data_IF_428900475191
#
_entry.id   IF_428900475191
#
_cell.length_a   1.000
_cell.length_b   1.000
_cell.length_c   1.000
_cell.angle_alpha   90.00
_cell.angle_beta   90.00
_cell.angle_gamma   90.00
#
_symmetry.space_group_name_H-M   'P 1'
#
loop_
_entity.id
_entity.type
_entity.pdbx_description
1 polymer ?
#
# COMPACT_ATOMS: atom_id res chain seq x y z
N UNK A 1 -7.48 26.67 2.63
CA UNK A 1 -6.50 27.69 4.05
C UNK A 1 -6.37 26.06 5.95
N UNK A 2 -5.60 26.13 6.23
CA UNK A 2 -5.48 25.38 7.16
C UNK A 2 -6.55 26.29 8.02
N UNK A 3 -7.53 25.16 8.86
CA UNK A 3 -8.43 25.38 9.70
C UNK A 3 -7.83 25.14 11.23
N UNK A 4 -7.42 26.56 11.83
CA UNK A 4 -7.17 26.41 13.23
C UNK A 4 -7.93 25.92 14.22
N UNK A 5 -7.66 25.54 14.79
CA UNK A 5 -8.23 25.45 16.09
C UNK A 5 -7.69 24.75 17.64
N UNK A 6 -8.38 24.65 18.62
CA UNK A 6 -7.92 23.56 19.82
C UNK A 6 -8.33 22.17 19.58
N UNK A 7 -7.78 21.15 19.17
CA UNK A 7 -8.10 19.55 19.33
C UNK A 7 -8.97 18.96 20.12
N UNK A 8 -10.04 18.59 20.16
CA UNK A 8 -11.00 17.95 21.48
C UNK A 8 -11.21 16.74 21.01
N UNK A 9 -11.05 16.35 20.30
CA UNK A 9 -11.43 14.66 19.59
C UNK A 9 -10.74 14.52 19.18
N UNK A 10 -10.35 12.91 18.79
CA UNK A 10 -10.71 12.42 17.45
C UNK A 10 -12.18 11.48 16.95
N UNK A 11 -11.82 11.49 15.18
CA UNK A 11 -13.08 11.41 14.64
C UNK A 11 -12.31 9.66 13.98
N UNK A 12 -13.29 8.05 14.02
CA UNK A 12 -12.89 7.32 13.17
C UNK A 12 -13.79 6.75 12.73
N UNK A 13 -13.55 7.12 11.16
CA UNK A 13 -14.72 6.28 10.31
C UNK A 13 -13.97 5.27 9.52
N UNK A 14 -15.05 4.67 8.28
CA UNK A 14 -14.63 3.47 7.56
C UNK A 14 -16.21 3.39 6.08
N UNK A 15 -15.24 3.54 5.46
CA UNK A 15 -15.70 2.84 4.11
C UNK A 15 -17.09 2.08 4.47
N UNK A 16 -16.62 0.93 4.92
CA UNK A 16 -17.55 -0.37 5.27
C UNK A 16 -17.69 -1.08 6.84
N UNK A 17 -18.31 -1.16 7.07
CA UNK A 17 -18.43 -1.84 9.11
C UNK A 17 -18.81 -2.98 8.90
N UNK A 18 -20.02 -3.74 8.39
CA UNK A 18 -19.87 -4.84 7.67
C UNK A 18 -20.16 -5.66 6.79
N UNK A 19 -19.87 -6.90 7.14
CA UNK A 19 -20.11 -7.93 5.85
C UNK A 19 -18.82 -7.78 4.63
N UNK A 20 -17.63 -7.48 5.09
CA UNK A 20 -16.33 -7.02 4.78
C UNK A 20 -15.97 -8.84 4.29
N UNK A 21 -15.03 -9.49 3.28
CA UNK A 21 -15.02 -10.35 3.06
C UNK A 21 -13.67 -10.54 3.26
N UNK A 22 -13.51 -11.83 3.81
CA UNK A 22 -12.06 -12.51 4.32
C UNK A 22 -11.10 -13.13 3.59
N UNK A 23 -11.70 -13.15 2.16
CA UNK A 23 -10.84 -14.20 0.64
C UNK A 23 -10.13 -13.27 0.36
N UNK A 24 -9.54 -12.33 1.01
CA UNK A 24 -8.23 -11.25 0.25
C UNK A 24 -8.75 -10.45 -0.94
N UNK A 25 -9.96 -10.47 -1.29
CA UNK A 25 -10.06 -9.42 -2.38
C UNK A 25 -10.87 -8.60 -1.88
N UNK A 26 -11.45 -7.98 -0.13
CA UNK A 26 -11.79 -6.89 0.25
C UNK A 26 -11.43 -6.49 1.57
N UNK A 27 -11.32 -4.89 1.53
CA UNK A 27 -10.44 -4.22 2.24
C UNK A 27 -11.64 -3.53 2.66
N UNK A 28 -11.06 -2.37 4.03
CA UNK A 28 -11.54 -1.31 4.56
C UNK A 28 -11.25 -0.46 4.92
N UNK A 29 -11.02 0.91 4.41
CA UNK A 29 -10.67 2.07 4.42
C UNK A 29 -10.61 2.75 5.87
N UNK A 30 -10.21 2.58 6.68
CA UNK A 30 -10.06 3.50 8.02
C UNK A 30 -9.74 4.81 7.83
N UNK A 31 -10.60 5.82 8.27
CA UNK A 31 -9.83 7.27 8.24
C UNK A 31 -10.27 7.77 9.60
N UNK A 32 -9.07 8.68 9.90
CA UNK A 32 -8.88 8.88 11.21
C UNK A 32 -8.88 10.76 11.41
N UNK A 33 -9.45 11.35 11.58
CA UNK A 33 -9.47 13.14 11.69
C UNK A 33 -9.82 13.35 13.57
N UNK A 34 -9.01 14.73 13.14
CA UNK A 34 -9.11 15.65 14.28
C UNK A 34 -10.41 16.79 14.52
N UNK A 35 -10.86 16.72 15.31
CA UNK A 35 -11.98 18.14 15.56
C UNK A 35 -11.83 18.63 16.78
N UNK A 36 -12.52 20.30 16.89
CA UNK A 36 -12.94 21.08 17.78
C UNK A 36 -14.13 20.90 18.61
N UNK A 37 -14.36 20.86 19.44
CA UNK A 37 -15.60 20.67 20.42
C UNK A 37 -16.94 20.80 19.97
N UNK A 38 -16.14 21.76 18.79
CA UNK A 38 -18.03 22.10 17.79
C UNK A 38 -18.16 21.23 16.54
N UNK A 39 -17.07 19.65 16.42
CA UNK A 39 -17.19 19.07 15.80
C UNK A 39 -16.44 19.30 13.85
N UNK A 40 -16.31 20.82 14.06
CA UNK A 40 -15.47 21.45 12.81
C UNK A 40 -13.87 20.58 12.37
N UNK A 41 -13.76 19.86 11.64
CA UNK A 41 -12.66 19.53 11.33
C UNK A 41 -11.78 20.41 11.15
N UNK A 42 -10.51 20.36 12.06
CA UNK A 42 -9.10 20.73 12.16
C UNK A 42 -7.91 20.44 11.17
N UNK A 43 -7.21 21.28 11.06
CA UNK A 43 -5.77 21.24 9.72
C UNK A 43 -4.06 20.25 10.80
N UNK A 44 -4.66 20.46 12.09
CA UNK A 44 -3.89 19.98 13.39
C UNK A 44 -3.46 18.51 12.73
N UNK A 45 -2.21 17.59 13.02
CA UNK A 45 -1.42 16.65 12.88
C UNK A 45 -0.69 16.36 14.09
N UNK A 46 -1.57 15.82 15.09
CA UNK A 46 -1.66 14.92 15.88
C UNK A 46 -0.72 13.35 15.64
N UNK A 47 0.76 12.87 16.04
CA UNK A 47 0.64 11.74 16.42
C UNK A 47 -0.47 11.04 16.83
N UNK A 48 -1.19 9.59 15.74
CA UNK A 48 -2.38 9.04 15.69
C UNK A 48 -1.49 7.82 15.83
N UNK A 49 -2.18 7.02 16.81
CA UNK A 49 -1.58 5.30 16.49
C UNK A 49 -3.54 4.65 16.72
N UNK A 50 -3.61 3.96 15.68
CA UNK A 50 -4.46 2.79 15.52
C UNK A 50 -4.04 1.52 15.75
N UNK A 51 -5.04 0.93 16.29
CA UNK A 51 -4.63 -0.40 17.26
C UNK A 51 -5.95 -1.43 17.03
N UNK A 52 -5.65 -2.53 16.67
CA UNK A 52 -6.79 -3.32 17.17
C UNK A 52 -6.48 -4.00 18.44
N UNK A 53 -7.63 -3.54 19.15
CA UNK A 53 -8.15 -3.93 20.46
C UNK A 53 -8.49 -5.36 21.19
N UNK A 54 -9.43 -6.17 19.93
CA UNK A 54 -10.15 -7.20 19.80
C UNK A 54 -10.21 -7.70 18.71
N UNK A 55 -10.56 -9.12 18.35
CA UNK A 55 -11.08 -9.69 16.94
C UNK A 55 -10.02 -9.70 15.80
N UNK A 56 -10.10 -10.12 14.89
CA UNK A 56 -9.29 -10.48 13.20
C UNK A 56 -9.11 -8.95 12.65
N UNK A 57 -8.36 -9.29 11.85
CA UNK A 57 -7.66 -8.02 11.29
C UNK A 57 -6.41 -7.47 11.14
N UNK A 58 -5.99 -6.92 10.28
CA UNK A 58 -4.15 -6.36 10.41
C UNK A 58 -4.05 -5.25 9.94
N UNK A 59 -3.20 -4.23 10.12
CA UNK A 59 -2.90 -2.91 9.53
C UNK A 59 -1.25 -3.38 8.67
N UNK A 60 -1.13 -2.74 7.35
CA UNK A 60 0.32 -3.07 6.61
C UNK A 60 1.32 -3.59 7.83
N UNK A 61 1.42 -2.81 9.34
CA UNK A 61 2.25 -3.01 10.02
C UNK A 61 2.00 -3.93 11.03
N UNK A 62 0.90 -4.51 11.04
CA UNK A 62 0.49 -5.58 11.70
C UNK A 62 -0.75 -5.25 12.90
N UNK A 63 -0.86 -5.17 14.41
CA UNK A 63 -2.07 -5.16 14.92
C UNK A 63 -1.97 -3.72 15.27
N UNK A 64 -1.10 -2.40 15.07
CA UNK A 64 -1.49 -1.24 15.17
C UNK A 64 -0.20 -0.42 14.09
N UNK A 65 -0.93 0.96 13.83
CA UNK A 65 -0.08 1.60 12.97
C UNK A 65 -0.15 3.38 13.77
N UNK A 66 1.30 3.49 13.45
CA UNK A 66 0.98 4.94 14.19
C UNK A 66 1.38 6.14 13.02
N UNK A 67 0.43 7.18 12.92
CA UNK A 67 0.99 8.52 12.22
C UNK A 67 1.73 9.40 12.82
N UNK A 68 2.59 9.37 12.73
CA UNK A 68 3.95 10.18 13.57
C UNK A 68 4.27 11.26 12.07
N UNK A 69 5.10 12.31 12.51
CA UNK A 69 5.75 13.61 11.55
C UNK A 69 6.93 12.78 10.81
N UNK A 70 7.65 11.83 11.54
CA UNK A 70 8.68 10.99 11.31
C UNK A 70 8.42 10.00 10.07
N UNK A 71 7.25 9.58 10.15
CA UNK A 71 7.33 8.44 9.44
C UNK A 71 6.47 8.84 7.94
N UNK A 72 7.14 7.58 7.25
CA UNK A 72 6.16 7.90 5.57
C UNK A 72 4.92 8.30 5.87
N UNK A 73 4.05 7.15 6.56
CA UNK A 73 2.33 7.78 6.65
C UNK A 73 2.57 8.72 7.89
N UNK A 74 1.83 9.88 7.73
CA UNK A 74 1.88 10.80 8.59
C UNK A 74 0.55 11.52 8.62
N UNK A 75 -0.39 12.22 9.43
CA UNK A 75 -1.96 12.72 9.40
C UNK A 75 -1.30 13.66 8.50
N UNK A 76 -2.31 14.44 7.49
CA UNK A 76 -1.66 15.75 6.82
C UNK A 76 -3.38 16.32 6.75
N UNK A 77 -3.45 17.73 7.05
CA UNK A 77 -4.11 18.55 7.42
C UNK A 77 -5.54 17.74 7.90
N UNK A 78 -4.87 17.13 9.16
CA UNK A 78 -5.79 16.73 10.56
C UNK A 78 -6.66 15.73 9.81
N UNK A 79 -6.01 14.88 8.71
CA UNK A 79 -6.67 13.31 8.46
C UNK A 79 -5.58 12.46 8.24
N UNK A 80 -5.76 11.19 8.42
CA UNK A 80 -5.22 9.92 7.76
C UNK A 80 -5.93 8.94 7.62
N UNK A 81 -5.52 8.45 6.86
CA UNK A 81 -6.56 7.30 6.10
C UNK A 81 -5.74 5.81 5.68
N UNK A 82 -5.68 4.53 5.90
CA UNK A 82 -5.01 3.40 5.82
C UNK A 82 -5.99 2.23 5.50
N UNK A 83 -5.35 1.19 5.13
CA UNK A 83 -6.47 0.32 4.69
C UNK A 83 -6.38 -1.10 5.95
N UNK A 84 -7.22 -1.62 6.03
CA UNK A 84 -7.46 -2.74 6.79
C UNK A 84 -8.37 -3.52 6.84
N UNK A 85 -7.32 -4.97 7.08
CA UNK A 85 -7.93 -5.94 5.98
C UNK A 85 -7.79 -7.19 7.19
N UNK A 86 -8.94 -8.45 7.34
CA UNK A 86 -8.90 -9.28 7.89
C UNK A 86 -8.79 -10.83 6.81
N UNK A 87 -8.38 -12.23 7.85
CA UNK A 87 -8.51 -13.20 7.30
C UNK A 87 -9.62 -14.04 7.70
N UNK A 88 -9.89 -14.08 9.11
CA UNK A 88 -10.61 -14.49 9.53
C UNK A 88 -11.91 -13.79 9.84
N UNK A 89 -12.92 -14.48 9.99
CA UNK A 89 -14.85 -13.89 10.33
C UNK A 89 -14.99 -13.49 11.76
N UNK A 90 -15.06 -12.40 12.03
CA UNK A 90 -15.72 -11.92 12.87
C UNK A 90 -15.63 -10.28 13.47
N UNK A 91 -15.95 -9.87 14.64
CA UNK A 91 -16.24 -8.27 14.75
C UNK A 91 -14.66 -8.16 15.05
N UNK A 92 -13.66 -7.30 14.71
CA UNK A 92 -12.58 -6.54 15.06
C UNK A 92 -13.27 -5.07 15.62
N UNK A 93 -12.23 -4.67 16.84
CA UNK A 93 -12.60 -3.74 17.40
C UNK A 93 -10.99 -2.48 16.73
N UNK A 94 -11.08 -2.02 16.45
CA UNK A 94 -9.94 -0.62 16.44
C UNK A 94 -10.15 0.75 16.80
N UNK A 95 -8.70 0.90 18.08
CA UNK A 95 -8.96 2.39 18.52
C UNK A 95 -7.96 3.26 18.07
N UNK A 96 -8.29 4.59 17.91
CA UNK A 96 -7.73 5.35 17.66
C UNK A 96 -7.03 6.42 18.85
N UNK A 97 -6.15 6.52 19.13
CA UNK A 97 -5.41 7.51 20.14
C UNK A 97 -4.28 8.34 19.95
N UNK A 98 -4.85 9.59 20.63
CA UNK A 98 -3.37 10.64 20.26
C UNK A 98 -3.22 11.10 21.82
N UNK A 99 -1.92 11.67 22.21
CA UNK A 99 -2.14 12.46 23.21
C UNK A 99 -3.00 13.87 23.48
N UNK A 100 -3.37 13.77 24.51
CA UNK A 100 -4.29 14.89 25.36
C UNK A 100 -5.61 14.93 24.69
N UNK A 101 -5.91 13.62 24.10
CA UNK A 101 -7.09 13.41 23.26
C UNK A 101 -8.46 12.15 23.78
N UNK A 102 -8.87 12.34 24.53
CA UNK A 102 -10.29 11.09 24.44
C UNK A 102 -9.88 9.90 23.24
N UNK A 103 -10.08 8.39 23.95
CA UNK A 103 -9.90 7.45 22.49
C UNK A 103 -10.83 7.51 22.01
N UNK A 104 -10.97 6.69 20.78
CA UNK A 104 -12.27 6.53 19.86
C UNK A 104 -12.06 4.86 19.38
N UNK A 105 -13.54 4.42 19.00
CA UNK A 105 -13.39 3.16 18.87
C UNK A 105 -14.37 3.22 17.59
N UNK A 106 -14.00 2.18 16.77
CA UNK A 106 -15.00 1.41 15.95
C UNK A 106 -15.00 0.05 15.52
N UNK A 107 -16.34 -1.05 15.44
CA UNK A 107 -15.82 -1.91 15.06
C UNK A 107 -16.16 -2.49 13.60
N UNK A 108 -16.00 -3.34 12.62
CA UNK A 108 -15.78 -4.16 11.80
C UNK A 108 -16.12 -5.05 11.18
N UNK A 109 -17.33 -5.29 10.90
CA UNK A 109 -17.71 -6.83 11.02
C UNK A 109 -17.30 -7.85 9.89
N UNK A 110 -16.45 -8.83 10.23
CA UNK A 110 -15.44 -9.38 8.91
C UNK A 110 -16.79 -10.77 8.95
N UNK A 111 -16.80 -11.04 6.96
CA UNK A 111 -17.61 -12.54 6.87
C UNK A 111 -16.88 -13.42 6.24
N UNK A 112 -16.58 -14.83 6.58
CA UNK A 112 -15.63 -15.81 5.91
C UNK A 112 -16.08 -17.23 6.68
N UNK A 113 -15.37 -18.31 5.83
CA UNK A 113 -15.58 -19.71 6.58
C UNK A 113 -14.47 -19.97 7.78
N UNK A 114 -13.80 -18.98 8.02
CA UNK A 114 -12.56 -19.29 9.45
C UNK A 114 -12.77 -18.58 10.35
N UNK A 115 -13.79 -18.85 11.17
CA UNK A 115 -13.68 -17.91 12.36
C UNK A 115 -12.75 -17.37 13.39
N UNK A 116 -12.80 -16.21 13.53
CA UNK A 116 -11.28 -15.85 14.24
C UNK A 116 -11.74 -16.17 15.72
N UNK A 117 -10.04 -16.75 16.92
CA UNK A 117 -10.86 -17.22 18.00
C UNK A 117 -9.60 -16.29 19.03
N UNK A 118 -10.00 -15.56 19.79
CA UNK A 118 -8.71 -14.96 20.80
C UNK A 118 -8.05 -15.55 21.45
N UNK A 119 -6.94 -15.21 21.01
CA UNK A 119 -6.04 -16.22 21.92
C UNK A 119 -5.13 -17.26 21.36
N UNK A 120 -6.02 -18.05 20.21
CA UNK A 120 -6.10 -19.06 19.46
C UNK A 120 -5.53 -18.81 17.95
N UNK A 121 -5.93 -17.90 17.42
CA UNK A 121 -5.77 -17.78 16.38
C UNK A 121 -4.64 -17.08 16.07
N UNK A 122 -3.56 -17.05 14.93
CA UNK A 122 -2.33 -16.55 15.17
C UNK A 122 -2.41 -14.95 14.78
N UNK A 123 -1.89 -14.04 15.30
CA UNK A 123 -1.84 -12.79 15.07
C UNK A 123 -0.55 -12.60 14.10
N UNK A 124 -0.55 -11.67 13.42
CA UNK A 124 0.53 -11.17 12.10
C UNK A 124 2.08 -10.46 13.33
N UNK A 125 2.97 -10.33 13.22
CA UNK A 125 3.87 -10.11 13.85
C UNK A 125 4.18 -8.52 13.10
N UNK A 126 4.69 -7.75 14.61
CA UNK A 126 4.42 -6.28 13.76
C UNK A 126 5.74 -6.27 13.03
N UNK A 127 5.97 -5.39 12.39
CA UNK A 127 6.64 -4.89 11.18
C UNK A 127 6.82 -3.22 10.51
N UNK A 128 8.06 -3.03 10.20
CA UNK A 128 7.95 -1.48 9.66
C UNK A 128 6.51 -1.46 8.38
N UNK A 129 6.41 -0.33 8.52
CA UNK A 129 5.73 0.31 6.97
C UNK A 129 6.64 0.39 6.14
N UNK A 130 6.32 -0.22 4.81
CA UNK A 130 7.26 -0.33 3.78
C UNK A 130 6.22 0.37 2.75
N UNK A 131 6.70 2.10 2.27
CA UNK A 131 6.06 2.78 1.39
C UNK A 131 6.47 2.28 -0.36
N UNK A 132 5.71 1.55 -1.00
CA UNK A 132 6.11 1.55 -2.33
C UNK A 132 6.45 3.11 -3.12
N UNK A 133 7.89 2.94 -3.01
CA UNK A 133 8.16 4.28 -4.10
C UNK A 133 8.07 4.16 -5.36
N UNK A 134 7.89 4.19 -6.04
CA UNK A 134 8.38 3.79 -7.27
C UNK A 134 9.73 5.13 -7.84
N UNK A 135 10.53 3.93 -7.63
CA UNK A 135 12.10 4.61 -8.52
C UNK A 135 11.54 5.36 -9.71
N UNK A 136 11.63 6.69 -10.01
CA UNK A 136 11.67 7.41 -10.64
C UNK A 136 13.13 7.43 -11.34
N UNK A 137 13.11 6.34 -12.38
CA UNK A 137 13.95 6.34 -13.93
C UNK A 137 14.91 5.58 -13.28
N UNK A 138 15.45 4.41 -12.27
CA UNK A 138 16.81 3.77 -12.36
C UNK A 138 16.24 2.40 -12.98
N UNK A 139 16.59 2.55 -14.21
CA UNK A 139 16.91 1.11 -15.43
C UNK A 139 15.45 0.22 -14.86
N UNK A 140 14.41 0.70 -16.15
CA UNK A 140 13.55 -0.41 -16.49
C UNK A 140 14.75 -1.82 -16.77
N UNK A 141 14.55 -2.50 -15.92
CA UNK A 141 15.08 -3.51 -15.94
C UNK A 141 14.34 -4.42 -17.15
N UNK A 142 14.55 -3.98 -18.19
CA UNK A 142 13.93 -5.28 -19.28
C UNK A 142 14.29 -6.09 -18.81
N UNK A 143 14.05 -6.97 -18.95
CA UNK A 143 14.50 -9.11 -18.63
C UNK A 143 15.40 -9.07 -19.80
N UNK A 144 15.33 -8.64 -20.74
CA UNK A 144 15.67 -9.18 -22.01
C UNK A 144 17.27 -8.11 -22.43
N UNK A 145 17.76 -7.12 -21.52
CA UNK A 145 18.49 -6.63 -21.34
C UNK A 145 20.14 -7.20 -21.09
N UNK A 146 21.09 -6.99 -22.32
CA UNK A 146 22.44 -7.72 -21.75
C UNK A 146 21.91 -9.46 -21.98
N UNK A 147 20.93 -9.80 -22.31
CA UNK A 147 21.16 -11.23 -22.54
C UNK A 147 21.77 -11.60 -24.03
N UNK A 148 22.02 -13.05 -24.25
CA UNK A 148 22.42 -13.69 -25.59
C UNK A 148 21.15 -13.81 -26.67
N UNK A 149 21.47 -12.88 -27.38
CA UNK A 149 20.50 -12.96 -28.74
C UNK A 149 21.01 -13.60 -29.52
N UNK A 150 20.14 -14.50 -30.45
CA UNK A 150 20.44 -14.95 -31.78
C UNK A 150 19.24 -14.46 -32.83
N UNK A 151 19.77 -14.35 -33.92
CA UNK A 151 18.89 -14.19 -35.31
C UNK A 151 18.91 -14.49 -36.43
N UNK A 152 18.46 -14.48 -37.37
CA UNK A 152 18.34 -14.97 -38.49
C UNK A 152 19.59 -14.72 -39.31
N UNK A 153 19.80 -13.66 -39.47
CA UNK A 153 20.95 -12.72 -39.68
C UNK A 153 21.23 -11.84 -39.72
N UNK A 154 22.32 -11.23 -39.92
CA UNK A 154 22.42 -9.78 -39.45
C UNK A 154 23.68 -9.08 -40.76
N UNK A 155 22.79 -7.51 -40.59
CA UNK A 155 23.54 -6.91 -41.48
C UNK A 155 25.11 -6.27 -41.05
N UNK A 156 26.23 -5.50 -41.58
CA UNK A 156 27.15 -4.97 -41.32
C UNK A 156 26.89 -4.33 -40.02
N UNK A 157 27.70 -4.03 -38.84
CA UNK A 157 27.55 -3.38 -37.85
C UNK A 157 26.10 -3.31 -37.08
N UNK A 158 25.04 -4.19 -37.55
CA UNK A 158 23.63 -3.99 -36.79
C UNK A 158 23.65 -5.76 -36.12
N UNK A 159 24.11 -5.72 -35.40
CA UNK A 159 24.61 -7.19 -34.31
C UNK A 159 23.05 -7.74 -33.65
N UNK A 160 22.96 -8.79 -33.70
CA UNK A 160 21.36 -9.23 -32.69
C UNK A 160 21.57 -8.55 -31.31
N UNK A 161 22.72 -8.55 -30.66
CA UNK A 161 23.18 -8.27 -29.37
C UNK A 161 22.52 -6.53 -29.07
N UNK A 162 22.61 -5.73 -30.39
CA UNK A 162 22.25 -4.61 -30.34
C UNK A 162 20.89 -4.33 -30.03
N UNK A 163 19.86 -4.89 -30.75
CA UNK A 163 18.44 -5.27 -29.80
C UNK A 163 18.23 -5.77 -28.57
N UNK A 164 19.29 -5.81 -27.89
CA UNK A 164 18.81 -5.97 -26.45
C UNK A 164 19.81 -5.33 -25.70
N UNK A 165 20.73 -4.46 -25.92
CA UNK A 165 21.88 -4.01 -24.80
C UNK A 165 21.21 -2.81 -24.05
N UNK A 166 20.05 -1.88 -24.56
CA UNK A 166 19.12 -1.04 -23.81
C UNK A 166 19.93 0.22 -24.12
N UNK A 167 20.39 0.26 -25.28
CA UNK A 167 20.41 2.09 -26.07
C UNK A 167 19.82 2.13 -27.22
N UNK A 168 18.74 3.21 -27.00
CA UNK A 168 18.04 3.53 -28.30
C UNK A 168 17.99 3.53 -29.25
N UNK A 169 19.89 3.78 -29.40
CA UNK A 169 20.61 4.59 -30.84
C UNK A 169 21.33 3.05 -31.23
N UNK A 170 20.99 2.26 -31.01
CA UNK A 170 21.15 0.75 -31.62
C UNK A 170 20.72 -0.39 -31.88
N UNK A 171 20.49 -0.90 -33.07
CA UNK A 171 19.25 -1.92 -33.18
C UNK A 171 19.91 -2.63 -34.26
N UNK A 172 19.08 -4.20 -34.06
CA UNK A 172 19.21 -5.22 -34.59
C UNK A 172 18.77 -4.77 -36.02
N UNK A 173 19.51 -5.52 -37.25
CA UNK A 173 18.94 -5.43 -38.75
C UNK A 173 19.11 -6.45 -39.41
N UNK A 174 18.46 -7.14 -39.97
CA UNK A 174 18.78 -8.42 -40.75
C UNK A 174 19.43 -8.06 -42.09
N UNK A 175 20.30 -9.31 -42.75
CA UNK A 175 20.89 -9.00 -43.82
C UNK A 175 20.25 -8.40 -44.96
N UNK A 176 20.44 -7.92 -45.88
CA UNK A 176 19.74 -7.32 -47.14
C UNK A 176 19.32 -8.69 -47.93
N UNK A 177 19.99 -9.70 -48.05
CA UNK A 177 20.03 -10.77 -48.83
C UNK A 177 18.94 -11.94 -47.62
N UNK A 178 18.90 -11.46 -47.02
CA UNK A 178 18.28 -12.80 -45.51
C UNK A 178 16.65 -12.86 -46.20
N UNK A 179 16.32 -14.02 -46.64
CA UNK A 179 15.26 -14.27 -47.23
C UNK A 179 14.08 -14.43 -45.96
N UNK A 180 13.03 -13.61 -46.02
CA UNK A 180 11.32 -13.24 -45.31
C UNK A 180 10.96 -15.21 -44.99
N UNK A 181 10.82 -15.68 -43.93
CA UNK A 181 11.12 -14.28 -42.29
C UNK A 181 11.86 -14.11 -41.41
N UNK A 182 12.00 -13.00 -41.29
CA UNK A 182 13.15 -12.37 -40.22
C UNK A 182 13.01 -13.23 -38.64
N UNK A 183 13.94 -13.07 -38.08
CA UNK A 183 13.36 -13.03 -36.52
C UNK A 183 14.83 -12.85 -35.93
N UNK A 184 14.42 -12.60 -34.28
CA UNK A 184 15.16 -12.40 -33.48
C UNK A 184 14.76 -12.66 -32.39
N UNK A 185 15.89 -13.88 -31.32
CA UNK A 185 15.01 -14.01 -29.92
C UNK A 185 16.20 -14.30 -28.56
#
# INVERSE_FOLDING_TARGET
>A
WPVEGKAERLVLTSDKREGVRTDGTDDVMLQVGVQDAAGRDLSDNPTVTLTVVSGPGEFPTGRSITFSADSDIRMADGKAAIEFRAYEAGTAVVEARAEGLPPVRIEIGFVGDCPYREGVTPVVKERPYVRYVRETEKEILTFGRNNPTFASSQSEGRASGQGADGNPSTYWQAAADDPSPWWMS
#
